data_IF_952477632549
#
_entry.id   IF_952477632549
#
_cell.length_a   1.000
_cell.length_b   1.000
_cell.length_c   1.000
_cell.angle_alpha   90.00
_cell.angle_beta   90.00
_cell.angle_gamma   90.00
#
_symmetry.space_group_name_H-M   'P 1'
#
loop_
_entity.id
_entity.type
_entity.pdbx_description
1 polymer ?
#
# COMPACT_ATOMS: atom_id res chain seq x y z
N UNK A 1 1.82 -4.04 -22.41
CA UNK A 1 2.99 -3.93 -21.65
C UNK A 1 3.90 -5.18 -21.36
N UNK A 2 5.12 -5.25 -21.30
CA UNK A 2 5.86 -6.63 -21.62
C UNK A 2 6.20 -6.94 -19.84
N UNK A 3 6.11 -8.08 -20.01
CA UNK A 3 5.95 -8.98 -18.48
C UNK A 3 7.42 -8.94 -18.01
N UNK A 4 8.40 -8.91 -18.76
CA UNK A 4 9.84 -9.00 -18.38
C UNK A 4 10.43 -7.72 -17.45
N UNK A 5 9.63 -6.67 -17.77
CA UNK A 5 9.69 -5.17 -17.09
C UNK A 5 8.85 -5.25 -16.27
N UNK A 6 7.96 -5.78 -15.49
CA UNK A 6 6.97 -6.30 -14.41
C UNK A 6 8.10 -6.27 -12.84
N UNK A 7 7.96 -5.82 -12.19
CA UNK A 7 8.64 -5.82 -10.48
C UNK A 7 7.62 -5.41 -9.60
N UNK A 8 8.00 -6.72 -8.69
CA UNK A 8 7.48 -7.15 -7.48
C UNK A 8 6.83 -6.17 -6.73
N UNK A 9 5.82 -5.52 -5.85
CA UNK A 9 5.87 -4.92 -4.70
C UNK A 9 4.61 -5.26 -4.43
N UNK A 10 4.25 -4.67 -3.15
CA UNK A 10 2.93 -4.74 -2.32
C UNK A 10 2.33 -3.61 -2.11
N UNK A 11 1.04 -3.13 -1.88
CA UNK A 11 0.55 -2.41 -2.02
C UNK A 11 -0.46 -2.16 -0.21
N UNK A 12 -0.77 -1.11 0.44
CA UNK A 12 -1.41 -1.59 1.55
C UNK A 12 -2.47 -0.13 1.56
N UNK A 13 -3.99 -0.53 1.67
CA UNK A 13 -5.29 0.54 1.99
C UNK A 13 -5.04 1.32 3.08
N UNK A 14 -5.06 2.72 3.03
CA UNK A 14 -5.50 3.67 3.90
C UNK A 14 -6.74 3.55 4.21
N UNK A 15 -6.90 3.25 5.42
CA UNK A 15 -8.06 3.56 6.09
C UNK A 15 -9.26 2.48 6.13
N UNK A 16 -8.66 1.68 6.07
CA UNK A 16 -9.42 0.05 6.47
C UNK A 16 -9.17 0.28 8.22
N UNK A 17 -10.53 -0.53 8.11
CA UNK A 17 -10.82 -0.94 9.75
C UNK A 17 -9.59 -2.12 9.83
N UNK A 18 -9.00 -2.33 11.29
CA UNK A 18 -7.51 -3.36 11.65
C UNK A 18 -8.04 -3.91 13.28
N UNK A 19 -7.75 -4.73 13.43
CA UNK A 19 -7.93 -5.05 14.41
C UNK A 19 -7.02 -5.40 15.54
N UNK A 20 -6.40 -4.91 16.68
CA UNK A 20 -5.60 -4.60 17.25
C UNK A 20 -5.72 -6.23 18.55
N UNK A 21 -4.92 -6.87 18.89
CA UNK A 21 -5.23 -8.51 19.30
C UNK A 21 -4.51 -8.01 20.76
N UNK A 22 -4.91 -8.26 21.76
CA UNK A 22 -4.03 -8.47 23.08
C UNK A 22 -2.73 -9.22 22.67
N UNK A 23 -1.50 -8.95 23.36
CA UNK A 23 -0.38 -10.27 23.22
C UNK A 23 0.12 -9.79 24.48
N UNK A 24 1.37 -11.01 24.63
CA UNK A 24 1.49 -11.28 25.63
C UNK A 24 2.96 -10.92 25.39
N UNK A 25 4.07 -10.88 26.47
CA UNK A 25 5.60 -10.13 26.44
C UNK A 25 6.58 -10.88 25.67
N UNK A 26 5.71 -11.67 24.97
CA UNK A 26 6.95 -11.76 23.83
C UNK A 26 6.59 -11.63 22.11
N UNK A 27 5.06 -10.79 22.25
CA UNK A 27 4.27 -10.08 21.06
C UNK A 27 3.43 -11.19 20.50
N UNK A 28 3.44 -12.26 21.03
CA UNK A 28 2.26 -13.27 20.62
C UNK A 28 0.91 -13.08 21.38
N UNK A 29 0.23 -12.91 20.16
CA UNK A 29 -1.27 -12.94 19.92
C UNK A 29 -2.36 -13.92 21.53
N UNK A 30 -2.46 -13.60 22.20
CA UNK A 30 -3.30 -14.28 23.29
C UNK A 30 -4.66 -14.65 22.80
N UNK A 31 -4.91 -15.94 23.42
CA UNK A 31 -5.90 -16.90 22.93
C UNK A 31 -6.51 -16.91 24.15
N UNK A 32 -8.00 -17.29 24.19
CA UNK A 32 -9.12 -17.90 24.87
C UNK A 32 -9.35 -19.20 24.44
N UNK A 33 -10.05 -20.12 24.82
CA UNK A 33 -10.73 -21.53 25.01
C UNK A 33 -11.70 -21.04 25.25
N UNK A 34 -12.79 -21.39 24.21
CA UNK A 34 -14.39 -21.13 24.14
C UNK A 34 -15.07 -22.36 23.02
N UNK A 35 -15.48 -23.38 23.77
CA UNK A 35 -15.96 -24.57 23.30
C UNK A 35 -15.20 -25.30 22.02
N UNK A 36 -13.88 -25.64 22.70
CA UNK A 36 -12.88 -26.13 22.06
C UNK A 36 -12.12 -25.14 21.14
N UNK A 37 -12.37 -24.55 20.87
CA UNK A 37 -12.00 -23.83 19.71
C UNK A 37 -10.89 -22.35 20.34
N UNK A 38 -10.09 -22.16 19.50
CA UNK A 38 -8.82 -21.21 20.35
C UNK A 38 -9.18 -19.45 19.57
N UNK A 39 -9.42 -18.79 20.62
CA UNK A 39 -10.27 -17.41 19.97
C UNK A 39 -9.00 -16.48 20.04
N UNK A 40 -8.79 -15.34 19.40
CA UNK A 40 -7.68 -14.36 19.69
C UNK A 40 -8.47 -13.11 20.49
N UNK A 41 -8.00 -12.71 21.44
CA UNK A 41 -8.27 -11.71 22.83
C UNK A 41 -8.11 -10.59 21.59
N UNK A 42 -9.35 -9.72 21.53
CA UNK A 42 -9.58 -8.33 20.65
C UNK A 42 -9.50 -7.57 21.87
N UNK A 43 -8.44 -6.31 21.93
CA UNK A 43 -8.63 -5.24 22.61
C UNK A 43 -9.44 -4.18 21.86
N UNK A 44 -9.29 -4.05 20.62
CA UNK A 44 -9.86 -3.16 20.27
C UNK A 44 -9.96 -3.29 18.76
N UNK A 45 -10.78 -2.37 17.62
CA UNK A 45 -10.89 -1.94 16.49
C UNK A 45 -10.04 -0.62 16.40
N UNK A 46 -9.44 -0.48 15.09
CA UNK A 46 -8.87 0.92 14.97
C UNK A 46 -8.83 1.43 13.03
N UNK A 47 -8.82 1.78 12.68
CA UNK A 47 -8.32 2.56 11.55
C UNK A 47 -6.99 2.65 11.10
N UNK A 48 -6.76 1.97 9.95
CA UNK A 48 -5.37 1.75 9.68
C UNK A 48 -5.10 1.58 8.11
N UNK A 49 -3.79 0.91 8.13
CA UNK A 49 -3.39 0.30 7.06
C UNK A 49 -3.85 -0.98 6.77
N UNK A 50 -4.61 -1.81 5.46
CA UNK A 50 -4.58 -2.91 5.71
C UNK A 50 -3.84 -3.96 5.44
N UNK A 51 -3.48 -5.07 5.58
CA UNK A 51 -2.47 -6.10 5.16
C UNK A 51 -1.94 -5.86 4.21
N UNK A 52 -0.55 -5.65 3.74
CA UNK A 52 0.11 -5.81 2.59
C UNK A 52 -0.27 -6.82 1.63
N UNK A 53 -0.97 -6.70 0.05
CA UNK A 53 -0.64 -7.49 -0.74
C UNK A 53 0.39 -7.11 -2.28
N UNK A 54 0.74 -8.40 -2.73
CA UNK A 54 1.90 -8.46 -3.53
C UNK A 54 0.77 -8.40 -4.88
N UNK A 55 1.83 -7.57 -5.31
CA UNK A 55 1.36 -7.48 -7.14
C UNK A 55 2.57 -7.13 -7.80
N UNK A 56 2.51 -7.14 -9.53
CA UNK A 56 3.08 -6.90 -10.24
C UNK A 56 2.85 -5.77 -11.06
N UNK A 57 3.95 -4.58 -11.15
CA UNK A 57 3.41 -3.94 -12.58
C UNK A 57 4.62 -2.99 -13.29
N UNK A 58 5.09 -2.44 -13.94
CA UNK A 58 5.71 -1.72 -14.19
C UNK A 58 5.70 -0.10 -13.58
N UNK A 59 7.10 0.13 -12.83
CA UNK A 59 7.26 1.62 -12.36
C UNK A 59 8.22 2.04 -13.16
N UNK A 60 8.00 3.68 -13.43
CA UNK A 60 8.88 4.57 -14.51
C UNK A 60 9.23 6.12 -13.42
N UNK A 61 10.15 6.27 -13.57
CA UNK A 61 10.63 7.52 -12.88
C UNK A 61 10.38 8.68 -14.05
N UNK A 62 9.92 8.27 -15.70
CA UNK A 62 9.20 9.07 -16.23
C UNK A 62 7.59 9.17 -16.54
N UNK A 63 6.97 10.38 -16.01
CA UNK A 63 5.37 10.79 -15.89
C UNK A 63 5.38 10.86 -17.44
N UNK A 64 3.58 10.22 -17.46
CA UNK A 64 3.03 10.93 -18.52
C UNK A 64 2.71 12.05 -18.42
N UNK A 65 2.60 12.92 -19.48
CA UNK A 65 1.65 14.51 -19.64
C UNK A 65 0.52 14.19 -18.82
N UNK A 66 -0.99 13.24 -19.09
CA UNK A 66 -1.58 13.17 -17.96
C UNK A 66 -1.37 13.22 -16.53
N UNK A 67 -0.45 12.46 -15.98
CA UNK A 67 -0.14 13.15 -14.68
C UNK A 67 0.80 14.32 -14.14
N UNK A 68 1.40 14.82 -15.24
CA UNK A 68 1.62 16.25 -15.02
C UNK A 68 1.03 16.94 -15.15
N UNK A 69 -0.31 17.20 -16.17
CA UNK A 69 -1.64 18.18 -16.20
C UNK A 69 -2.34 17.84 -15.43
N UNK A 70 -3.03 16.82 -15.11
CA UNK A 70 -3.75 16.36 -13.87
C UNK A 70 -3.41 17.13 -12.74
N UNK A 71 -2.22 16.92 -12.13
CA UNK A 71 -1.33 16.93 -10.68
C UNK A 71 -0.84 18.27 -10.58
N UNK A 72 -0.69 18.39 -11.93
CA UNK A 72 0.35 20.35 -11.33
C UNK A 72 1.30 20.05 -11.35
N UNK A 73 2.64 19.01 -11.86
CA UNK A 73 3.65 18.20 -11.40
C UNK A 73 5.00 19.27 -11.88
N UNK A 74 5.24 20.07 -10.91
CA UNK A 74 6.20 21.12 -11.41
C UNK A 74 7.25 20.70 -11.88
N UNK A 75 8.23 19.64 -10.74
CA UNK A 75 9.38 19.29 -10.56
C UNK A 75 8.94 17.41 -10.22
N UNK A 76 9.43 17.01 -11.05
CA UNK A 76 8.74 15.58 -11.44
C UNK A 76 10.14 14.23 -10.91
N UNK A 77 11.21 15.03 -10.27
CA UNK A 77 12.61 14.35 -9.40
C UNK A 77 12.05 13.39 -8.20
N UNK A 78 10.84 14.27 -7.58
CA UNK A 78 10.24 13.00 -6.40
C UNK A 78 9.21 12.15 -6.78
N UNK A 79 8.63 12.07 -8.08
CA UNK A 79 7.93 10.73 -8.22
C UNK A 79 7.48 10.31 -9.64
N UNK A 80 7.26 9.33 -9.65
CA UNK A 80 7.32 7.87 -10.55
C UNK A 80 5.60 7.70 -10.42
N UNK A 81 5.66 6.84 -11.69
CA UNK A 81 4.25 6.39 -12.01
C UNK A 81 4.21 4.63 -11.96
N UNK A 82 3.32 4.23 -12.00
CA UNK A 82 2.31 3.07 -12.41
C UNK A 82 1.71 3.03 -13.48
N UNK A 83 1.62 2.09 -14.71
CA UNK A 83 0.91 2.09 -15.55
C UNK A 83 -0.21 0.34 -15.43
N UNK A 84 -0.99 0.39 -15.11
CA UNK A 84 -1.72 -0.80 -14.99
C UNK A 84 -2.54 -1.16 -16.41
N UNK A 85 -3.11 -2.04 -16.71
CA UNK A 85 -4.64 -2.46 -17.22
C UNK A 85 -6.02 -2.18 -16.15
N UNK A 86 -6.81 -1.64 -16.66
CA UNK A 86 -8.08 -1.08 -15.97
C UNK A 86 -8.90 -2.50 -14.90
N UNK A 87 -8.69 -1.38 -13.46
CA UNK A 87 -9.25 -2.48 -12.68
C UNK A 87 -8.62 -3.20 -12.17
N UNK A 88 -7.31 -3.31 -12.57
CA UNK A 88 -6.12 -4.19 -12.14
C UNK A 88 -5.58 -3.96 -10.21
N UNK A 89 -5.56 -2.87 -9.89
CA UNK A 89 -5.03 -2.42 -8.64
C UNK A 89 -6.49 -1.23 -7.68
N UNK A 90 -6.40 -1.69 -6.78
CA UNK A 90 -7.74 -1.32 -6.30
C UNK A 90 -7.01 0.42 -5.26
N UNK A 91 -5.96 0.89 -5.29
CA UNK A 91 -5.25 2.03 -5.07
C UNK A 91 -5.83 2.84 -5.21
N UNK A 92 -5.70 4.06 -4.05
CA UNK A 92 -6.14 5.53 -4.70
C UNK A 92 -5.44 6.62 -3.41
N UNK A 93 -5.65 7.23 -3.49
CA UNK A 93 -4.38 8.66 -3.22
C UNK A 93 -4.86 8.24 -1.54
N UNK A 94 -3.77 8.49 -0.99
CA UNK A 94 -3.13 7.65 0.29
C UNK A 94 -2.81 6.25 1.21
N UNK A 95 -3.18 5.94 -0.34
CA UNK A 95 -2.58 4.37 -0.12
C UNK A 95 -0.56 4.04 -0.26
N UNK A 96 0.09 3.36 0.33
CA UNK A 96 1.24 3.12 0.09
C UNK A 96 1.51 1.96 -0.48
N UNK A 97 2.87 2.17 -1.08
CA UNK A 97 3.56 0.50 -1.91
C UNK A 97 4.97 0.81 -1.51
N UNK A 98 5.20 -1.08 -0.74
CA UNK A 98 6.77 -1.32 -0.66
C UNK A 98 6.93 -1.62 -1.47
N UNK A 99 8.31 -1.38 -2.49
CA UNK A 99 8.86 -1.97 -3.57
C UNK A 99 10.50 -2.82 -2.83
N UNK A 100 11.24 -2.26 -2.21
CA UNK A 100 12.92 -2.67 -2.16
C UNK A 100 12.31 -2.66 -0.52
N UNK A 101 11.80 -1.98 0.10
CA UNK A 101 11.90 -2.07 1.43
C UNK A 101 11.28 -2.82 2.36
N UNK A 102 11.82 -3.69 3.77
CA UNK A 102 10.53 -4.13 4.26
C UNK A 102 9.79 -3.61 5.05
N UNK A 103 8.58 -4.35 4.98
CA UNK A 103 7.25 -3.99 5.61
C UNK A 103 7.40 -4.01 7.30
N UNK A 104 7.50 -2.76 8.01
CA UNK A 104 7.67 -2.48 9.16
C UNK A 104 6.42 -2.63 10.21
N UNK A 105 6.44 -2.77 11.26
CA UNK A 105 5.04 -3.06 12.09
C UNK A 105 5.44 -2.28 13.27
N UNK A 106 3.90 -2.10 13.88
CA UNK A 106 4.33 -1.03 15.27
C UNK A 106 4.17 -2.41 15.95
N UNK A 107 3.90 -1.65 17.62
CA UNK A 107 4.28 -2.68 18.97
C UNK A 107 2.66 -3.66 19.16
N UNK A 108 2.09 -3.23 17.88
CA UNK A 108 0.44 -3.87 17.94
C UNK A 108 0.37 -4.67 17.20
N UNK A 109 1.83 -4.64 15.95
CA UNK A 109 1.73 -5.70 15.00
C UNK A 109 1.13 -5.01 13.56
N UNK A 110 0.61 -3.93 13.56
CA UNK A 110 -0.17 -3.18 12.24
C UNK A 110 1.05 -2.52 11.71
N UNK A 111 0.40 -2.57 10.29
CA UNK A 111 1.32 -1.66 9.88
C UNK A 111 2.13 -0.44 9.53
N UNK A 112 3.33 -0.79 9.67
CA UNK A 112 3.66 0.95 9.71
C UNK A 112 4.12 1.62 8.18
N UNK A 113 3.07 2.47 7.90
CA UNK A 113 2.99 3.16 6.39
C UNK A 113 4.11 3.62 6.60
N UNK A 114 5.41 4.35 7.15
CA UNK A 114 6.37 4.91 7.29
C UNK A 114 7.85 4.46 6.65
N UNK A 115 7.48 2.80 6.69
CA UNK A 115 8.27 1.95 6.39
C UNK A 115 8.18 2.34 4.64
N UNK A 116 6.93 2.37 4.01
CA UNK A 116 6.59 2.55 2.42
C UNK A 116 8.15 3.33 2.05
N UNK A 117 7.84 2.48 0.46
CA UNK A 117 9.03 3.35 -0.52
C UNK A 117 8.26 4.21 -1.42
N UNK A 118 6.86 4.11 -1.32
CA UNK A 118 6.04 5.49 -2.02
C UNK A 118 4.23 5.99 -1.34
N UNK A 119 4.37 6.53 -1.63
CA UNK A 119 2.79 7.20 -0.91
C UNK A 119 2.13 7.77 -2.75
N UNK A 120 0.85 6.63 -2.65
CA UNK A 120 -0.21 7.38 -4.41
C UNK A 120 -0.51 8.75 -3.87
N UNK A 121 -0.24 9.41 -4.89
CA UNK A 121 -0.64 10.91 -4.93
C UNK A 121 -1.88 11.29 -5.33
N UNK A 122 -2.19 10.11 -6.35
CA UNK A 122 -3.51 10.19 -7.22
C UNK A 122 -3.47 9.40 -8.53
N UNK A 123 -4.76 9.27 -9.03
CA UNK A 123 -5.14 8.02 -9.65
C UNK A 123 -5.64 9.21 -10.97
N UNK A 124 -5.34 8.57 -12.14
CA UNK A 124 -5.80 9.06 -13.41
C UNK A 124 -6.47 7.86 -14.23
N UNK A 125 -7.55 7.43 -13.67
CA UNK A 125 -8.68 6.31 -14.20
C UNK A 125 -9.42 6.64 -15.20
N UNK A 126 -9.70 7.85 -16.15
CA UNK A 126 -10.79 8.00 -16.70
C UNK A 126 -10.41 7.14 -17.96
N UNK A 127 -9.44 6.83 -18.50
CA UNK A 127 -9.16 6.15 -19.57
C UNK A 127 -9.62 4.72 -19.86
N UNK A 128 -9.83 3.98 -21.10
CA UNK A 128 -10.47 3.49 -21.75
C UNK A 128 -9.75 1.67 -21.42
N UNK A 129 -8.80 1.87 -21.03
CA UNK A 129 -7.77 0.61 -21.07
C UNK A 129 -6.91 0.70 -20.08
N UNK A 130 -6.46 1.75 -19.62
CA UNK A 130 -5.33 1.85 -18.60
C UNK A 130 -5.91 3.04 -16.97
N UNK A 131 -5.12 2.72 -16.23
CA UNK A 131 -5.14 3.43 -14.91
C UNK A 131 -3.95 3.64 -15.14
N UNK A 132 -3.44 5.39 -14.61
CA UNK A 132 -2.05 5.50 -14.12
C UNK A 132 -2.56 6.14 -12.88
N UNK A 133 -1.39 5.87 -12.15
CA UNK A 133 -1.08 5.82 -10.74
C UNK A 133 0.25 7.26 -10.73
N UNK A 134 0.58 8.10 -9.92
CA UNK A 134 0.86 8.64 -9.37
C UNK A 134 1.65 8.72 -8.50
N UNK A 135 2.99 8.69 -7.95
CA UNK A 135 3.43 7.99 -6.95
C UNK A 135 4.28 8.85 -6.74
N UNK A 136 4.85 9.36 -4.89
CA UNK A 136 5.50 9.98 -4.40
C UNK A 136 6.56 9.75 -3.79
N UNK A 137 7.74 9.32 -3.92
CA UNK A 137 8.32 8.91 -2.84
C UNK A 137 9.09 9.62 -2.10
N UNK A 138 8.69 8.50 -0.95
CA UNK A 138 8.90 8.17 1.12
C UNK A 138 10.78 9.13 0.89
N UNK A 139 10.68 10.20 1.80
CA UNK A 139 11.66 10.56 2.13
C UNK A 139 12.24 9.71 3.57
N UNK A 140 13.08 8.87 3.91
CA UNK A 140 13.76 8.08 5.03
C UNK A 140 14.79 8.59 5.58
#
# INVERSE_FOLDING_TARGET
MLDINKQDMKYSLQGEKVTIYDRDENRDIKYIEVAGEKIPVVLRETTGFSEPVSFSANISNKLSEVLVKEFGIDDSSSYCQIVTNKGYLPIKAGDVIWKKSKIGRDADGLVDSKTADYVVKGVADEGLTADLFLLQKTVK
#
